data_IF_687767944047
#
_entry.id   IF_687767944047
#
_cell.length_a   1.000
_cell.length_b   1.000
_cell.length_c   1.000
_cell.angle_alpha   90.00
_cell.angle_beta   90.00
_cell.angle_gamma   90.00
#
_symmetry.space_group_name_H-M   'P 1'
#
loop_
_entity.id
_entity.type
_entity.pdbx_description
1 polymer ?
#
# COMPACT_ATOMS: atom_id res chain seq x y z
N UNK A 1 -22.27 25.44 -4.08
CA UNK A 1 -22.09 25.27 -2.92
C UNK A 1 -21.37 23.80 -3.24
N UNK A 2 -21.85 22.60 -4.11
CA UNK A 2 -21.52 21.65 -4.17
C UNK A 2 -20.39 21.00 -4.45
N UNK A 3 -19.89 21.82 -5.29
CA UNK A 3 -18.41 21.65 -6.04
C UNK A 3 -17.18 21.82 -4.39
N UNK A 4 -17.66 22.77 -3.30
CA UNK A 4 -16.90 22.93 -2.59
C UNK A 4 -16.67 21.52 -1.96
N UNK A 5 -17.60 20.97 -0.91
CA UNK A 5 -18.09 20.18 -0.21
C UNK A 5 -17.42 18.72 -1.57
N UNK A 6 -17.43 18.46 -2.21
CA UNK A 6 -16.86 17.33 -3.45
C UNK A 6 -15.58 17.39 -3.83
N UNK A 7 -14.94 18.34 -3.52
CA UNK A 7 -13.30 18.73 -3.34
C UNK A 7 -12.80 18.69 -2.11
N UNK A 8 -13.23 18.51 -1.07
CA UNK A 8 -13.03 18.53 0.28
C UNK A 8 -13.21 17.01 0.70
N UNK A 9 -14.18 16.74 -0.04
CA UNK A 9 -14.45 15.01 -0.05
C UNK A 9 -13.17 14.33 -0.89
N UNK A 10 -12.94 14.76 -1.92
CA UNK A 10 -11.82 13.95 -2.82
C UNK A 10 -10.54 14.24 -2.04
N UNK A 11 -10.41 15.44 -2.07
CA UNK A 11 -9.01 15.81 -1.21
C UNK A 11 -8.35 14.71 0.34
N UNK A 12 -9.31 14.51 0.82
CA UNK A 12 -9.99 13.48 2.16
C UNK A 12 -8.97 12.21 1.68
N UNK A 13 -10.19 11.57 0.78
CA UNK A 13 -10.27 10.39 0.28
C UNK A 13 -8.68 9.93 -0.48
N UNK A 14 -8.16 11.09 -1.16
CA UNK A 14 -6.90 11.15 -1.34
C UNK A 14 -5.90 10.67 -0.74
N UNK A 15 -5.92 11.35 0.41
CA UNK A 15 -4.58 11.99 1.94
C UNK A 15 -4.71 10.29 2.33
N UNK A 16 -6.14 9.75 2.84
CA UNK A 16 -6.59 8.47 3.45
C UNK A 16 -5.83 7.25 2.65
N UNK A 17 -5.53 7.48 0.80
CA UNK A 17 -5.47 6.32 0.19
C UNK A 17 -3.69 6.84 0.55
N UNK A 18 -3.47 7.55 -0.03
CA UNK A 18 -2.21 7.89 0.43
C UNK A 18 -1.19 7.48 1.19
N UNK A 19 -1.43 7.91 2.59
CA UNK A 19 -1.37 7.49 3.78
C UNK A 19 -1.59 6.17 3.61
N UNK A 20 -2.58 5.24 3.65
CA UNK A 20 -2.50 3.86 3.78
C UNK A 20 -1.30 3.12 2.64
N UNK A 21 -1.25 3.27 1.47
CA UNK A 21 0.17 3.08 0.39
C UNK A 21 1.32 3.55 1.48
N UNK A 22 1.69 4.66 1.37
CA UNK A 22 3.27 4.65 2.37
C UNK A 22 3.12 3.97 3.40
N UNK A 23 2.11 3.76 4.55
CA UNK A 23 1.93 2.95 5.45
C UNK A 23 2.42 1.51 5.39
N UNK A 24 1.69 0.67 3.93
CA UNK A 24 2.03 -0.58 3.68
C UNK A 24 3.46 -0.36 3.18
N UNK A 25 4.33 0.80 2.13
CA UNK A 25 5.30 0.51 1.90
C UNK A 25 6.51 0.82 3.13
N UNK A 26 6.91 1.51 4.36
CA UNK A 26 7.17 1.41 4.49
C UNK A 26 7.09 0.65 5.88
N UNK A 27 6.26 -0.38 6.38
CA UNK A 27 6.13 -1.69 6.90
C UNK A 27 6.90 -2.59 6.05
N UNK A 28 6.87 -2.54 4.57
CA UNK A 28 7.48 -3.55 3.62
C UNK A 28 9.17 -3.27 3.45
N UNK A 29 9.75 -1.62 3.96
CA UNK A 29 11.05 -1.60 4.10
C UNK A 29 11.77 -2.28 5.45
N UNK A 30 10.73 -2.03 6.43
CA UNK A 30 10.91 -2.45 7.66
C UNK A 30 10.76 -4.33 8.24
N UNK A 31 10.01 -4.67 7.30
CA UNK A 31 9.74 -6.17 7.62
C UNK A 31 11.25 -6.97 7.18
N UNK A 32 11.93 -7.91 7.96
CA UNK A 32 12.97 -8.74 7.55
C UNK A 32 13.12 -9.45 6.18
N UNK A 33 14.05 -9.23 5.45
CA UNK A 33 14.15 -9.96 4.20
C UNK A 33 13.66 -11.91 4.66
N UNK A 34 14.80 -11.72 5.17
CA UNK A 34 14.56 -13.39 5.56
C UNK A 34 13.58 -14.38 5.88
N UNK A 35 12.00 -12.97 6.14
CA UNK A 35 10.94 -14.22 6.77
C UNK A 35 10.29 -14.46 5.01
N UNK A 36 10.44 -13.53 3.91
CA UNK A 36 9.54 -13.08 2.64
C UNK A 36 9.69 -14.92 2.56
N UNK A 37 10.57 -15.61 2.11
CA UNK A 37 11.01 -17.05 1.48
C UNK A 37 10.12 -18.38 2.45
N UNK A 38 9.73 -17.50 3.60
CA UNK A 38 9.15 -18.52 4.43
C UNK A 38 7.59 -18.65 4.28
N UNK A 39 7.08 -17.59 3.95
CA UNK A 39 5.93 -17.10 3.72
C UNK A 39 5.42 -17.39 2.31
N UNK A 40 5.87 -17.73 1.42
CA UNK A 40 5.31 -17.98 0.31
C UNK A 40 5.56 -17.31 -1.20
N UNK A 41 6.39 -18.03 -2.25
CA UNK A 41 6.67 -17.79 -3.18
C UNK A 41 7.62 -16.73 -3.57
N UNK A 42 7.25 -15.48 -3.29
CA UNK A 42 7.03 -13.95 -3.53
C UNK A 42 8.25 -13.26 -2.89
N UNK A 43 9.17 -12.88 -3.77
CA UNK A 43 10.94 -12.03 -3.12
C UNK A 43 10.20 -10.99 -1.92
N UNK A 44 10.83 -9.98 -0.99
CA UNK A 44 11.05 -9.12 -0.51
C UNK A 44 11.02 -8.06 -1.49
N UNK A 45 12.17 -8.06 -2.55
CA UNK A 45 12.22 -7.48 -4.35
C UNK A 45 10.58 -7.12 -4.77
N UNK A 46 10.05 -8.07 -4.75
CA UNK A 46 8.69 -7.80 -5.60
C UNK A 46 7.70 -7.20 -4.89
N UNK A 47 7.56 -7.18 -3.69
CA UNK A 47 6.69 -6.73 -2.83
C UNK A 47 6.94 -4.57 -2.26
N UNK A 48 8.50 -4.81 -2.53
CA UNK A 48 8.95 -3.58 -2.60
C UNK A 48 8.61 -2.43 -3.61
N UNK A 49 8.90 -3.22 -4.96
CA UNK A 49 8.60 -2.70 -5.89
C UNK A 49 6.97 -2.32 -6.36
N UNK A 50 6.31 -3.68 -5.72
CA UNK A 50 4.78 -3.54 -5.83
C UNK A 50 4.74 -2.25 -4.93
N UNK A 51 4.69 -2.38 -3.68
CA UNK A 51 4.35 -1.53 -2.91
C UNK A 51 4.78 0.22 -3.23
N UNK A 52 6.32 0.19 -4.04
CA UNK A 52 6.96 1.35 -4.06
C UNK A 52 6.01 1.93 -5.47
N UNK A 53 5.57 0.93 -6.30
CA UNK A 53 4.76 1.58 -7.60
C UNK A 53 3.10 2.16 -7.17
N UNK A 54 2.87 1.06 -5.95
CA UNK A 54 1.60 1.77 -5.48
C UNK A 54 1.76 3.10 -4.73
N UNK A 55 2.53 3.76 -4.19
CA UNK A 55 2.92 4.79 -3.11
C UNK A 55 3.26 6.11 -4.55
N UNK A 56 3.77 5.56 -6.01
CA UNK A 56 4.35 6.41 -6.46
C UNK A 56 2.66 6.79 -7.24
N UNK A 57 1.55 6.28 -7.38
CA UNK A 57 0.51 6.18 -7.81
C UNK A 57 -0.56 6.63 -7.27
N UNK A 58 -0.08 6.87 -5.99
CA UNK A 58 -0.43 7.77 -4.92
C UNK A 58 -0.17 9.15 -4.78
N UNK A 59 0.94 9.53 -5.34
CA UNK A 59 1.91 10.87 -5.30
C UNK A 59 0.91 11.96 -6.48
N UNK A 60 0.35 11.02 -7.32
CA UNK A 60 -0.20 11.88 -8.51
C UNK A 60 -1.58 11.87 -8.20
N UNK A 61 -1.99 13.10 -8.12
CA UNK A 61 -3.73 13.11 -8.07
C UNK A 61 -4.26 12.60 -9.01
N UNK A 62 -4.37 12.93 -10.08
CA UNK A 62 -4.71 12.77 -11.43
C UNK A 62 -4.80 11.06 -11.81
N UNK A 63 -3.98 10.40 -10.61
CA UNK A 63 -3.25 8.72 -10.94
C UNK A 63 -4.34 7.88 -9.81
N UNK A 64 -4.38 8.83 -8.44
CA UNK A 64 -4.74 7.81 -7.59
C UNK A 64 -6.14 7.56 -7.47
N UNK A 65 -7.37 8.36 -8.81
CA UNK A 65 -8.37 7.97 -8.56
C UNK A 65 -8.68 7.05 -9.80
N UNK A 66 -7.23 6.61 -10.26
CA UNK A 66 -7.15 6.32 -11.60
C UNK A 66 -7.53 4.56 -11.50
N UNK A 67 -7.66 3.71 -12.48
CA UNK A 67 -7.65 2.59 -12.45
C UNK A 67 -5.97 1.87 -12.20
N UNK A 68 -5.25 2.89 -11.94
CA UNK A 68 -3.77 2.16 -11.47
C UNK A 68 -3.84 2.63 -9.77
N UNK A 69 -4.44 3.94 -9.64
CA UNK A 69 -4.32 4.04 -8.53
C UNK A 69 -5.52 3.26 -7.13
N UNK A 70 -6.18 2.78 -8.29
CA UNK A 70 -6.99 1.49 -7.35
C UNK A 70 -5.94 0.46 -6.97
N UNK A 71 -5.60 -0.12 -8.53
CA UNK A 71 -4.90 -1.44 -8.66
C UNK A 71 -3.62 -1.36 -7.68
N UNK A 72 -3.13 0.03 -6.97
CA UNK A 72 -1.97 0.24 -6.07
C UNK A 72 -2.95 0.22 -4.92
N UNK A 73 -3.68 0.72 -4.56
CA UNK A 73 -4.62 0.67 -3.21
C UNK A 73 -5.06 -1.01 -3.05
N UNK A 74 -5.24 -1.76 -3.66
CA UNK A 74 -5.29 -3.11 -3.80
C UNK A 74 -3.99 -4.08 -3.35
N UNK A 75 -3.02 -3.68 -4.03
CA UNK A 75 -1.50 -3.92 -3.80
C UNK A 75 -1.23 -3.59 -2.49
N UNK A 76 -1.33 -2.50 -2.08
CA UNK A 76 -1.15 -2.25 -0.05
C UNK A 76 -2.45 -2.75 0.46
N UNK A 77 -3.18 -2.75 0.52
CA UNK A 77 -4.30 -3.85 0.92
C UNK A 77 -3.93 -5.08 0.95
N UNK A 78 -3.62 -6.07 0.03
CA UNK A 78 -2.88 -6.97 -0.19
C UNK A 78 -1.67 -7.24 1.09
N UNK A 79 -0.70 -6.50 1.03
CA UNK A 79 0.28 -6.21 1.88
C UNK A 79 -0.05 -6.35 3.24
N UNK A 80 -0.83 -5.59 3.86
CA UNK A 80 -1.48 -4.99 5.22
C UNK A 80 -1.92 -6.56 5.21
N UNK A 81 -2.95 -6.88 4.57
CA UNK A 81 -4.14 -8.07 5.10
C UNK A 81 -3.70 -9.18 4.77
N UNK A 82 -2.66 -9.45 4.03
CA UNK A 82 -2.20 -11.10 4.04
C UNK A 82 -1.05 -11.19 4.25
N UNK A 83 0.15 -10.65 3.82
CA UNK A 83 1.58 -10.73 4.33
C UNK A 83 1.61 -10.23 5.58
N UNK A 84 1.44 -8.90 6.15
CA UNK A 84 1.86 -8.28 7.43
C UNK A 84 1.45 -9.67 8.30
N UNK A 85 0.07 -10.08 8.55
CA UNK A 85 -0.13 -11.33 9.52
C UNK A 85 0.86 -12.44 9.86
N UNK A 86 1.14 -13.05 8.05
CA UNK A 86 1.86 -13.49 8.14
C UNK A 86 3.43 -13.64 8.57
N UNK A 87 3.74 -12.36 8.45
CA UNK A 87 5.08 -12.24 8.75
C UNK A 87 5.22 -11.73 10.42
N UNK A 88 3.97 -11.24 11.22
CA UNK A 88 4.01 -11.56 12.55
C UNK A 88 3.72 -12.70 13.25
N UNK A 89 2.72 -13.74 12.40
CA UNK A 89 3.02 -15.24 12.97
C UNK A 89 4.16 -16.07 12.87
N UNK A 90 4.91 -15.72 11.92
CA UNK A 90 6.93 -16.59 12.03
C UNK A 90 7.19 -15.63 13.35
N UNK A 91 7.03 -14.31 12.94
CA UNK A 91 8.11 -13.76 14.01
C UNK A 91 7.84 -14.09 15.63
N UNK A 92 6.76 -14.81 15.73
CA UNK A 92 6.34 -14.44 16.99
C UNK A 92 5.67 -13.25 18.24
N UNK A 93 5.05 -13.48 18.80
CA UNK A 93 4.57 -12.43 20.09
C UNK A 93 5.49 -11.45 20.25
#
# INVERSE_FOLDING_TARGET
MFGAVQNVVVLALWVVLLALKGFAFVDCLRAPGAVFPSIGRQTKILWLVLTGLAVLTGLVPNLTLSLFGIAGAVIALIYLFDIRPRIKSINGP
#
